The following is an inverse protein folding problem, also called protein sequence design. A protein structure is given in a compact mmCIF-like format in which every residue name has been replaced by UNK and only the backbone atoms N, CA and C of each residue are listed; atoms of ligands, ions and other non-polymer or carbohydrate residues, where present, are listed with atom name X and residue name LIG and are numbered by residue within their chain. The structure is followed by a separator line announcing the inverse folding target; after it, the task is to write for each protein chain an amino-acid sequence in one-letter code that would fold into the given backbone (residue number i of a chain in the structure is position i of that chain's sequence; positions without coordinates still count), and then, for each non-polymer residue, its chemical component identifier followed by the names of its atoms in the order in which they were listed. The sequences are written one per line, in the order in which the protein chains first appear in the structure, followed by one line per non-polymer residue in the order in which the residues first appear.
data_IF_672267191617
#
_entry.id   IF_672267191617
#
_cell.length_a   1.000
_cell.length_b   1.000
_cell.length_c   1.000
_cell.angle_alpha   90.00
_cell.angle_beta   90.00
_cell.angle_gamma   90.00
#
_symmetry.space_group_name_H-M   'P 1'
#
loop_
_entity.id
_entity.type
_entity.pdbx_description
1 polymer ?
#
# COMPACT_ATOMS: atom_id res chain seq x y z
N UNK A 1 -6.40 -5.85 8.90
CA UNK A 1 -5.16 -5.40 9.25
C UNK A 1 -5.00 -3.84 8.82
N UNK A 2 -5.07 -3.00 10.26
CA UNK A 2 -5.14 -1.41 9.74
C UNK A 2 -3.47 -1.60 10.27
N UNK A 3 -3.12 -0.66 9.06
CA UNK A 3 -2.05 -0.39 9.64
C UNK A 3 -1.84 1.98 9.32
N UNK A 4 -2.68 2.48 10.27
CA UNK A 4 -2.39 3.58 10.13
C UNK A 4 -0.63 4.16 10.46
N UNK A 5 -0.17 4.51 9.67
CA UNK A 5 1.15 5.28 9.12
C UNK A 5 1.53 6.14 10.41
N UNK A 6 2.69 5.75 11.23
CA UNK A 6 2.81 7.16 12.38
C UNK A 6 4.02 7.64 11.49
N UNK A 7 3.81 9.04 11.24
CA UNK A 7 5.03 9.61 11.08
C UNK A 7 6.18 9.94 11.62
N UNK A 8 7.31 9.47 11.79
CA UNK A 8 8.28 9.87 12.35
C UNK A 8 9.46 10.94 11.57
N UNK A 9 9.34 12.05 11.95
CA UNK A 9 10.23 12.98 11.81
C UNK A 9 10.81 13.41 13.51
N UNK A 10 12.06 13.65 13.64
CA UNK A 10 12.93 14.32 14.55
C UNK A 10 14.45 13.55 14.63
N UNK A 11 15.04 13.68 13.82
CA UNK A 11 16.84 13.16 14.05
C UNK A 11 17.77 13.87 14.79
N UNK A 12 17.06 13.30 16.13
CA UNK A 12 18.16 13.92 17.38
C UNK A 12 19.22 12.79 17.84
N UNK A 13 20.34 12.24 17.03
CA UNK A 13 21.19 11.66 18.40
C UNK A 13 22.16 12.40 18.99
N UNK A 14 21.81 12.43 20.39
CA UNK A 14 23.17 13.14 20.64
C UNK A 14 23.59 11.64 21.45
N UNK A 15 25.13 11.49 21.12
CA UNK A 15 25.76 10.55 21.84
C UNK A 15 26.54 11.57 21.92
N UNK A 16 27.54 11.69 23.41
CA UNK A 16 28.54 12.11 23.86
C UNK A 16 29.91 11.36 23.69
N UNK A 17 31.12 12.61 23.55
CA UNK A 17 32.72 12.56 23.75
C UNK A 17 33.04 12.67 22.60
N UNK A 18 33.80 13.28 22.81
CA UNK A 18 35.55 14.05 22.14
C UNK A 18 35.45 14.15 20.68
N UNK A 19 35.31 15.68 20.69
CA UNK A 19 35.68 16.25 19.55
C UNK A 19 36.98 16.07 18.90
N UNK A 20 36.99 15.96 17.10
CA UNK A 20 37.70 16.50 16.40
C UNK A 20 36.93 17.17 15.21
N UNK A 21 36.38 17.76 14.58
CA UNK A 21 35.75 18.52 13.42
C UNK A 21 36.21 17.90 12.13
N UNK A 22 36.26 16.94 11.62
CA UNK A 22 36.48 16.56 10.50
C UNK A 22 35.36 17.42 9.21
N UNK A 23 35.70 18.27 8.15
CA UNK A 23 34.41 18.14 7.60
C UNK A 23 34.20 17.63 6.35
N UNK A 24 33.25 16.84 6.91
CA UNK A 24 32.32 15.78 5.87
C UNK A 24 31.45 16.92 5.41
N UNK A 25 31.77 16.80 3.43
CA UNK A 25 30.63 17.53 2.87
C UNK A 25 29.74 16.79 3.39
N UNK A 26 28.41 17.57 3.30
CA UNK A 26 27.32 17.22 3.56
C UNK A 26 27.26 16.57 2.39
N UNK A 27 26.74 14.99 2.89
CA UNK A 27 26.19 14.38 2.08
C UNK A 27 24.77 14.45 1.44
N UNK A 28 24.61 14.69 -0.11
CA UNK A 28 23.73 15.21 -0.27
C UNK A 28 23.10 14.00 -0.64
N UNK A 29 22.15 13.78 0.37
CA UNK A 29 21.10 12.73 0.54
C UNK A 29 20.22 12.84 -1.08
N UNK A 30 20.62 12.56 -1.90
CA UNK A 30 19.78 11.97 -3.38
C UNK A 30 18.55 11.90 -2.54
N UNK A 31 17.13 13.15 -3.00
CA UNK A 31 16.01 13.30 -2.38
C UNK A 31 15.46 11.76 -2.96
N UNK A 32 15.11 10.81 -2.03
CA UNK A 32 14.88 9.28 -1.97
C UNK A 32 13.21 9.67 -2.71
N UNK A 33 13.39 8.96 -3.96
CA UNK A 33 12.18 9.15 -4.64
C UNK A 33 11.11 9.01 -4.06
N UNK A 34 9.93 9.69 -4.46
CA UNK A 34 8.52 10.00 -3.47
C UNK A 34 8.28 8.44 -3.18
N UNK A 35 8.35 8.00 -1.97
CA UNK A 35 7.53 6.19 -1.74
C UNK A 35 6.23 6.13 -2.14
N UNK A 36 5.81 5.47 -3.53
CA UNK A 36 4.96 5.60 -3.99
C UNK A 36 3.70 4.76 -2.58
N UNK A 37 2.90 5.95 -3.28
CA UNK A 37 1.18 5.69 -1.96
C UNK A 37 0.54 4.71 -2.58
N UNK A 38 0.07 3.72 -2.07
CA UNK A 38 -1.11 3.11 -2.67
C UNK A 38 -2.32 2.49 -1.47
N UNK A 39 -3.27 1.68 -2.20
CA UNK A 39 -4.38 2.32 -1.14
C UNK A 39 -4.93 0.13 -1.26
N UNK A 40 -5.78 0.00 -0.05
CA UNK A 40 -6.27 -1.65 -1.01
C UNK A 40 -8.27 -1.57 -0.21
N UNK A 41 -8.87 -2.12 -1.64
CA UNK A 41 -9.83 -1.98 -1.55
C UNK A 41 -10.61 -3.53 -1.85
N UNK A 42 -12.04 -3.53 -1.28
CA UNK A 42 -13.04 -4.85 -0.93
C UNK A 42 -14.41 -4.02 -0.72
N UNK A 43 -15.39 -5.11 -0.53
CA UNK A 43 -16.77 -4.54 0.15
C UNK A 43 -16.85 -3.73 0.96
N UNK A 44 -16.08 -3.74 1.98
CA UNK A 44 -15.73 -2.96 3.10
C UNK A 44 -15.84 -1.06 2.78
N UNK A 45 -15.38 -1.13 1.50
CA UNK A 45 -15.25 0.85 1.05
C UNK A 45 -16.76 0.72 0.68
N UNK A 46 -17.82 -0.04 0.34
CA UNK A 46 -18.56 0.19 -0.58
C UNK A 46 -18.11 1.23 -2.00
N UNK A 47 -19.09 1.55 -2.68
CA UNK A 47 -18.82 2.42 -3.97
C UNK A 47 -17.32 3.40 -3.63
N UNK A 48 -16.77 3.65 -4.16
CA UNK A 48 -15.26 4.20 -4.17
C UNK A 48 -15.21 5.58 -4.99
N UNK A 49 -14.84 6.84 -4.76
CA UNK A 49 -14.31 7.86 -5.85
C UNK A 49 -13.14 7.61 -6.47
N UNK A 50 -12.75 6.51 -7.43
CA UNK A 50 -11.38 6.69 -7.91
C UNK A 50 -10.82 8.51 -8.68
N UNK A 51 -11.39 9.02 -8.73
CA UNK A 51 -11.13 10.32 -9.58
C UNK A 51 -10.31 10.97 -8.08
N UNK A 52 -10.90 10.90 -7.09
CA UNK A 52 -10.26 11.31 -5.65
C UNK A 52 -9.64 10.98 -4.93
N UNK A 53 -9.75 9.69 -4.94
CA UNK A 53 -8.07 8.71 -4.40
C UNK A 53 -6.89 8.96 -5.54
N UNK A 54 -7.10 8.98 -7.34
CA UNK A 54 -5.85 9.77 -7.90
C UNK A 54 -5.62 11.10 -7.58
N UNK A 55 -5.97 11.84 -7.43
CA UNK A 55 -5.95 13.54 -7.05
C UNK A 55 -5.40 13.24 -5.43
N UNK A 56 -5.87 12.57 -4.84
CA UNK A 56 -4.98 12.80 -3.25
C UNK A 56 -3.36 11.81 -3.21
N UNK A 57 -3.06 11.73 -4.82
CA UNK A 57 -1.45 11.49 -4.42
C UNK A 57 -1.66 9.75 -4.52
N UNK A 58 -2.51 8.86 -4.68
CA UNK A 58 -2.45 7.42 -4.81
C UNK A 58 -2.26 7.01 -6.15
N UNK A 59 -1.02 5.88 -6.64
CA UNK A 59 -0.44 5.28 -7.86
C UNK A 59 -1.06 4.13 -8.22
N UNK A 60 -1.37 3.52 -7.40
CA UNK A 60 -1.32 1.84 -7.34
C UNK A 60 -3.13 1.59 -6.07
N UNK A 61 -3.37 0.48 -6.58
CA UNK A 61 -4.24 0.28 -5.88
C UNK A 61 -4.41 -1.54 -5.85
N UNK A 62 -4.77 -2.19 -4.75
CA UNK A 62 -4.95 -3.67 -4.90
C UNK A 62 -6.32 -3.96 -4.26
N UNK A 63 -6.88 -5.02 -5.37
CA UNK A 63 -8.31 -4.75 -5.41
C UNK A 63 -8.81 -5.94 -5.09
N UNK A 64 -9.37 -6.68 -3.27
CA UNK A 64 -10.00 -7.95 -3.38
C UNK A 64 -10.73 -8.76 -4.57
N UNK A 65 -9.89 -9.85 -5.35
CA UNK A 65 -11.09 -11.01 -6.12
C UNK A 65 -11.94 -11.29 -5.48
N UNK A 66 -11.60 -12.13 -4.41
CA UNK A 66 -12.79 -12.96 -3.16
C UNK A 66 -11.96 -13.84 -2.10
N UNK A 67 -12.77 -14.39 -1.86
CA UNK A 67 -12.03 -15.74 -1.10
C UNK A 67 -13.05 -17.06 -0.99
N UNK A 68 -12.12 -17.88 -0.63
CA UNK A 68 -12.83 -19.09 -0.76
C UNK A 68 -14.33 -19.43 0.01
N UNK A 69 -14.03 -19.06 1.44
CA UNK A 69 -15.38 -18.54 2.10
C UNK A 69 -16.39 -17.48 1.56
N UNK A 70 -16.34 -16.64 0.75
CA UNK A 70 -17.17 -15.58 0.65
C UNK A 70 -17.45 -15.51 -1.04
N UNK A 71 -16.89 -16.72 -2.03
CA UNK A 71 -16.79 -16.42 -3.34
C UNK A 71 -16.12 -15.05 -3.85
N UNK A 72 -16.28 -14.71 -4.76
CA UNK A 72 -16.22 -13.44 -5.44
C UNK A 72 -16.34 -11.73 -4.60
N UNK A 73 -15.78 -10.96 -4.54
CA UNK A 73 -16.09 -9.61 -3.94
C UNK A 73 -17.19 -9.31 -4.62
N UNK A 74 -18.28 -8.58 -4.10
CA UNK A 74 -19.45 -8.12 -4.90
C UNK A 74 -19.12 -6.90 -5.82
N UNK A 75 -18.05 -5.75 -5.15
CA UNK A 75 -17.28 -4.45 -5.33
C UNK A 75 -15.97 -5.18 -6.75
N UNK A 76 -15.66 -6.56 -6.83
CA UNK A 76 -14.39 -6.42 -7.48
C UNK A 76 -13.91 -5.87 -8.91
N UNK A 77 -15.55 -6.04 -9.70
CA UNK A 77 -15.69 -5.41 -11.25
C UNK A 77 -15.53 -4.23 -11.21
N UNK A 78 -16.29 -3.83 -10.53
CA UNK A 78 -16.44 -2.60 -10.42
C UNK A 78 -15.35 -1.36 -9.74
N UNK A 79 -14.37 -1.91 -8.62
CA UNK A 79 -13.23 -1.24 -8.17
C UNK A 79 -11.98 -1.84 -9.62
N UNK A 80 -12.24 -2.95 -10.07
CA UNK A 80 -10.94 -2.74 -11.17
C UNK A 80 -11.30 -1.92 -12.33
N UNK A 81 -12.65 -1.56 -12.78
CA UNK A 81 -12.69 -0.92 -13.98
C UNK A 81 -12.67 0.82 -13.34
N UNK A 82 -13.42 1.16 -12.39
CA UNK A 82 -13.27 2.20 -11.79
C UNK A 82 -11.63 2.97 -11.53
N UNK A 83 -11.14 1.80 -10.88
CA UNK A 83 -9.28 2.18 -10.51
C UNK A 83 -8.69 2.37 -11.84
N UNK A 84 -8.87 1.61 -12.64
CA UNK A 84 -7.93 1.51 -13.93
C UNK A 84 -8.09 3.08 -14.87
N UNK A 85 -9.66 3.19 -15.16
CA UNK A 85 -10.21 4.30 -15.89
C UNK A 85 -9.79 5.58 -14.86
N UNK A 86 -9.36 5.96 -13.57
CA UNK A 86 -8.82 6.66 -13.24
C UNK A 86 -7.11 6.79 -12.98
N UNK A 87 -6.54 5.82 -14.17
CA UNK A 87 -5.20 6.23 -14.57
C UNK A 87 -4.36 5.35 -13.33
N UNK A 88 -4.62 4.29 -12.14
CA UNK A 88 -4.23 3.47 -11.06
C UNK A 88 -3.58 2.66 -12.13
N UNK A 89 -2.02 1.82 -10.96
CA UNK A 89 -1.48 0.87 -11.68
C UNK A 89 -2.61 -0.19 -10.56
N UNK A 90 -3.21 -1.18 -11.08
CA UNK A 90 -3.99 -2.42 -10.49
C UNK A 90 -3.41 -3.41 -10.33
N UNK A 91 -3.46 -3.72 -9.13
CA UNK A 91 -3.08 -5.34 -8.92
C UNK A 91 -4.30 -5.87 -8.22
N UNK A 92 -4.55 -7.57 -7.73
CA UNK A 92 -5.34 -7.93 -7.46
C UNK A 92 -5.23 -9.23 -6.47
N UNK A 93 -5.95 -9.08 -4.42
CA UNK A 93 -5.60 -10.51 -3.88
C UNK A 93 -6.69 -11.14 -3.47
N UNK A 94 -6.23 -12.69 -3.33
CA UNK A 94 -7.37 -13.32 -2.76
C UNK A 94 -6.92 -13.21 -0.88
N UNK A 95 -8.29 -13.26 -0.10
CA UNK A 95 -8.18 -13.44 1.08
C UNK A 95 -8.48 -15.17 1.85
N UNK A 96 -7.37 -15.85 1.83
CA UNK A 96 -6.86 -17.21 2.06
C UNK A 96 -7.56 -17.56 2.86
N UNK A 97 -8.02 -18.57 3.42
CA UNK A 97 -8.83 -19.20 4.64
C UNK A 97 -7.75 -20.65 4.64
N UNK A 98 -6.89 -21.02 3.77
CA UNK A 98 -5.84 -21.91 3.36
C UNK A 98 -5.51 -22.08 4.92
N UNK A 99 -5.78 -23.83 5.71
CA UNK A 99 -4.53 -24.14 6.70
C UNK A 99 -4.08 -25.74 6.26
N UNK A 100 -3.62 -25.80 5.24
CA UNK A 100 -3.18 -27.00 4.88
C UNK A 100 -2.77 -26.31 3.01
N UNK A 101 -1.46 -27.44 2.69
CA UNK A 101 -1.31 -26.66 1.41
C UNK A 101 -1.74 -27.17 0.40
N UNK A 102 -2.92 -28.29 0.12
CA UNK A 102 -4.00 -28.65 -0.98
C UNK A 102 -4.99 -27.20 -0.64
N UNK A 103 -5.61 -27.09 0.54
CA UNK A 103 -6.07 -25.82 0.79
C UNK A 103 -5.89 -24.57 -0.29
N UNK A 104 -4.64 -24.44 0.09
CA UNK A 104 -3.73 -23.00 -0.41
C UNK A 104 -3.54 -23.59 -2.06
N UNK A 105 -3.57 -24.67 -2.52
CA UNK A 105 -3.14 -24.83 -4.18
C UNK A 105 -4.46 -24.64 -4.42
N UNK A 106 -5.99 -25.23 -3.75
CA UNK A 106 -7.16 -24.39 -4.24
C UNK A 106 -7.71 -22.93 -4.26
N UNK A 107 -6.63 -22.63 -3.97
CA UNK A 107 -7.07 -20.86 -3.65
C UNK A 107 -6.22 -20.26 -4.39
N UNK A 108 -5.32 -20.88 -4.85
CA UNK A 108 -4.98 -20.23 -6.17
C UNK A 108 -4.89 -19.39 -7.26
#
# INVERSE_FOLDING_TARGET
MYFLARHLNDGVIVDGGFGQAVPVPPATAKAAAPLAKGIDVSKYQGAVNWSAVKNAGYSFAFIKAGSAKSGLDPYYAVNMAGATAAGMKVGVYIYSYATTVEGAMTEA
#
